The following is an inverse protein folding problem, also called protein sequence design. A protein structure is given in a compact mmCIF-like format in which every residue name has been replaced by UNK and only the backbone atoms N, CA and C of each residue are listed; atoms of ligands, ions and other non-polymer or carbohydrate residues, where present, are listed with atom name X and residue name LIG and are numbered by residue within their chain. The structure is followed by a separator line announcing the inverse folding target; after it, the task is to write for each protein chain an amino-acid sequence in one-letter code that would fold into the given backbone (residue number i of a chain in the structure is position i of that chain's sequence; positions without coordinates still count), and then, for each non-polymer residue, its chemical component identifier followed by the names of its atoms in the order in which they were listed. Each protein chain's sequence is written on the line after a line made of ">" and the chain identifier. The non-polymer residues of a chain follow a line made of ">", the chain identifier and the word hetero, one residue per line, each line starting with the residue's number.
data_IF_735709917427
#
_entry.id   IF_735709917427
#
_cell.length_a   1.000
_cell.length_b   1.000
_cell.length_c   1.000
_cell.angle_alpha   90.00
_cell.angle_beta   90.00
_cell.angle_gamma   90.00
#
_symmetry.space_group_name_H-M   'P 1'
#
loop_
_entity.id
_entity.type
_entity.pdbx_description
1 polymer ?
#
# COMPACT_ATOMS: atom_id res chain seq x y z
N UNK A 1 -9.01 -5.74 4.53
CA UNK A 1 -8.59 -6.52 3.40
C UNK A 1 -8.96 -7.84 3.96
N UNK A 2 -9.82 -8.51 3.28
CA UNK A 2 -10.14 -10.17 3.62
C UNK A 2 -10.64 -10.79 1.96
N UNK A 3 -10.51 -12.03 2.30
CA UNK A 3 -10.98 -12.93 0.83
C UNK A 3 -10.04 -12.31 -0.43
N UNK A 4 -9.70 -11.84 -0.43
CA UNK A 4 -8.99 -11.22 -1.87
C UNK A 4 -8.67 -12.61 -3.05
N UNK A 5 -9.26 -12.60 -4.23
CA UNK A 5 -8.96 -13.28 -5.00
C UNK A 5 -7.29 -13.81 -5.12
N UNK A 6 -7.07 -15.18 -5.20
CA UNK A 6 -5.31 -14.95 -5.68
C UNK A 6 -4.96 -14.43 -6.63
N UNK A 7 -3.93 -13.60 -6.93
CA UNK A 7 -3.37 -13.05 -7.67
C UNK A 7 -3.91 -11.68 -8.82
N UNK A 8 -4.91 -11.27 -7.41
CA UNK A 8 -5.21 -9.92 -7.91
C UNK A 8 -4.91 -8.59 -7.99
N UNK A 9 -4.99 -7.93 -7.92
CA UNK A 9 -4.12 -6.51 -7.40
C UNK A 9 -5.07 -5.66 -6.64
N UNK A 10 -4.43 -4.83 -5.74
CA UNK A 10 -5.51 -3.92 -4.98
C UNK A 10 -4.80 -2.55 -4.75
N UNK A 11 -4.98 -1.60 -5.34
CA UNK A 11 -4.38 -0.74 -5.06
C UNK A 11 -3.95 -0.08 -6.27
N UNK A 12 -2.80 0.90 -6.05
CA UNK A 12 -2.77 2.18 -7.32
C UNK A 12 -2.89 3.41 -6.65
N UNK A 13 -2.47 3.75 -5.46
CA UNK A 13 -2.38 5.13 -5.06
C UNK A 13 -1.58 5.70 -4.25
N UNK A 14 -1.49 7.25 -4.11
CA UNK A 14 -0.43 7.75 -2.81
C UNK A 14 -1.31 8.57 -2.06
N UNK A 15 -0.58 8.82 -0.45
CA UNK A 15 -1.28 9.64 0.30
C UNK A 15 -0.35 11.10 0.33
N UNK A 16 -0.93 12.14 0.26
CA UNK A 16 -0.55 13.74 0.40
C UNK A 16 0.69 13.38 2.07
N UNK A 17 -0.79 13.32 2.59
CA UNK A 17 -0.53 13.51 3.98
C UNK A 17 -0.38 12.52 5.19
N UNK A 18 -1.74 11.17 4.19
CA UNK A 18 -2.07 10.24 5.50
C UNK A 18 -0.52 9.13 5.58
N UNK A 19 -0.31 8.64 6.69
CA UNK A 19 0.90 7.74 6.68
C UNK A 19 -0.01 6.35 6.91
N UNK A 20 0.12 5.23 6.55
CA UNK A 20 0.01 3.68 6.79
C UNK A 20 0.79 2.63 6.79
N UNK A 21 -0.01 2.11 8.34
CA UNK A 21 0.92 0.67 8.67
C UNK A 21 0.21 -0.28 8.21
N UNK A 22 0.87 -1.14 7.44
CA UNK A 22 0.02 -2.35 6.98
C UNK A 22 0.99 -3.70 7.73
N UNK A 23 0.01 -4.52 8.01
CA UNK A 23 0.48 -6.28 8.92
C UNK A 23 -0.41 -6.97 8.22
N UNK A 24 0.22 -8.35 7.83
CA UNK A 24 0.02 -9.34 7.22
C UNK A 24 -0.64 -10.51 8.37
N UNK A 25 -2.01 -10.30 9.12
CA UNK A 25 -2.27 -11.04 9.89
C UNK A 25 -2.46 -12.57 9.77
N UNK A 26 -2.83 -12.80 8.38
CA UNK A 26 -3.08 -14.31 7.99
C UNK A 26 -2.17 -13.89 6.23
N UNK A 27 -1.91 -15.32 5.86
CA UNK A 27 -1.15 -15.31 4.92
C UNK A 27 0.03 -14.85 4.05
N UNK A 28 -0.06 -14.32 3.26
CA UNK A 28 0.87 -13.40 2.20
C UNK A 28 0.44 -12.31 1.13
N UNK A 29 1.05 -11.41 0.91
CA UNK A 29 1.32 -10.68 0.03
C UNK A 29 2.26 -9.72 -0.56
N UNK A 30 2.22 -8.80 -1.27
CA UNK A 30 3.75 -8.04 -2.06
C UNK A 30 2.59 -6.71 -1.81
N UNK A 31 4.24 -5.99 -1.42
CA UNK A 31 3.97 -4.35 -1.52
C UNK A 31 4.68 -3.80 -2.44
N UNK A 32 4.35 -3.87 -3.26
CA UNK A 32 5.07 -2.31 -4.79
C UNK A 32 4.61 -1.07 -3.97
N UNK A 33 6.37 -0.54 -3.54
CA UNK A 33 6.43 1.08 -3.54
C UNK A 33 7.13 1.63 -4.75
N UNK A 34 6.75 2.95 -4.33
CA UNK A 34 7.37 4.09 -5.56
C UNK A 34 7.84 4.94 -4.50
N UNK A 35 8.74 5.57 -4.89
CA UNK A 35 9.08 7.08 -4.43
C UNK A 35 8.72 8.03 -5.43
N UNK A 36 8.84 7.62 -6.79
CA UNK A 36 8.72 8.64 -8.24
C UNK A 36 10.20 8.36 -8.96
N UNK A 37 10.81 7.73 -8.50
CA UNK A 37 12.83 7.39 -8.93
C UNK A 37 12.99 5.92 -8.88
N UNK A 38 12.72 5.14 -7.82
CA UNK A 38 12.94 3.98 -7.91
C UNK A 38 11.55 3.02 -7.04
N UNK A 39 11.82 1.66 -7.22
CA UNK A 39 10.55 0.82 -6.87
C UNK A 39 11.46 -0.44 -6.35
N UNK A 40 10.51 -0.45 -5.20
CA UNK A 40 11.17 -1.92 -4.07
C UNK A 40 9.46 -2.68 -4.04
N UNK A 41 9.77 -3.94 -3.86
CA UNK A 41 8.73 -4.54 -3.22
C UNK A 41 9.19 -5.48 -2.20
N UNK A 42 7.86 -5.49 -1.04
CA UNK A 42 8.30 -6.11 0.35
C UNK A 42 7.57 -7.22 0.57
N UNK A 43 7.58 -7.86 0.58
CA UNK A 43 6.95 -9.49 0.97
C UNK A 43 6.44 -9.26 2.52
N UNK A 44 5.11 -9.38 2.63
CA UNK A 44 4.44 -9.58 4.36
C UNK A 44 3.69 -11.06 4.35
N UNK A 45 4.44 -11.41 5.07
CA UNK A 45 4.11 -13.25 5.11
C UNK A 45 4.19 -13.40 6.66
N UNK A 46 4.27 -12.33 7.80
CA UNK A 46 4.60 -12.59 9.05
C UNK A 46 3.43 -11.75 10.05
N UNK A 47 2.74 -12.16 10.94
CA UNK A 47 1.58 -11.11 11.67
C UNK A 47 2.72 -10.15 12.43
N UNK A 48 4.12 -10.61 13.08
CA UNK A 48 4.86 -9.93 13.61
C UNK A 48 5.97 -8.62 13.37
N UNK A 49 5.69 -8.94 11.88
CA UNK A 49 5.72 -7.48 10.70
C UNK A 49 5.44 -6.97 10.45
N UNK A 50 5.34 -5.52 10.43
CA UNK A 50 4.50 -4.69 9.66
C UNK A 50 5.63 -3.78 8.99
N UNK A 51 4.81 -3.15 8.04
CA UNK A 51 5.67 -1.75 6.51
C UNK A 51 4.75 -0.88 7.22
N UNK A 52 5.22 0.40 7.63
CA UNK A 52 5.14 1.83 7.78
C UNK A 52 5.44 1.80 5.93
N UNK A 53 5.11 2.73 5.80
CA UNK A 53 4.44 3.95 4.53
C UNK A 53 3.88 5.19 4.85
N UNK A 54 4.85 5.67 5.05
CA UNK A 54 5.33 7.26 5.38
C UNK A 54 4.35 7.98 3.56
N UNK A 55 3.92 9.26 4.21
CA UNK A 55 3.30 10.08 2.79
C UNK A 55 4.22 10.24 1.61
N UNK A 56 3.25 10.16 0.50
CA UNK A 56 4.21 10.01 -0.70
C UNK A 56 4.78 9.21 -1.28
N UNK A 57 4.52 8.12 -0.38
CA UNK A 57 4.99 6.99 -1.61
C UNK A 57 3.75 6.64 -2.34
N UNK A 58 3.65 5.80 -3.52
CA UNK A 58 2.47 5.43 -4.19
C UNK A 58 3.07 3.55 -3.92
N UNK A 59 1.72 3.33 -3.29
CA UNK A 59 1.45 1.87 -3.16
C UNK A 59 0.68 0.78 -4.20
N UNK A 60 0.91 -0.51 -4.31
CA UNK A 60 -0.08 -1.49 -4.94
C UNK A 60 0.57 -2.68 -4.07
N UNK A 61 -0.74 -3.53 -4.32
CA UNK A 61 -1.10 -4.85 -3.46
C UNK A 61 -1.25 -5.69 -4.19
N UNK A 62 -0.40 -6.78 -4.28
CA UNK A 62 -0.46 -7.83 -5.22
C UNK A 62 -0.03 -9.71 -5.00
N UNK A 63 0.05 -9.68 -5.61
CA UNK A 63 0.25 -11.71 -5.13
C UNK A 63 -0.53 -11.99 -4.04
N UNK A 64 -1.60 -11.82 -3.35
CA UNK A 64 -2.00 -12.27 -2.14
C UNK A 64 -2.50 -13.79 -2.72
N UNK A 65 -1.98 -14.31 -1.16
CA UNK A 65 -1.96 -16.23 -1.17
C UNK A 65 -3.57 -16.21 -0.76
N UNK A 66 -3.82 -17.49 -0.99
CA UNK A 66 -5.34 -17.69 -0.30
C UNK A 66 -5.34 -17.58 1.08
N UNK A 67 -6.83 -16.92 1.88
CA UNK A 67 -6.63 -16.97 3.13
C UNK A 67 -5.85 -15.71 3.42
N UNK A 68 -5.33 -14.53 2.66
CA UNK A 68 -4.85 -13.52 3.09
C UNK A 68 -5.33 -12.44 3.74
N UNK A 69 -5.10 -12.20 4.91
CA UNK A 69 -5.45 -10.93 5.60
C UNK A 69 -4.88 -9.71 5.70
N UNK A 70 -5.42 -8.87 5.22
CA UNK A 70 -4.23 -7.39 5.46
C UNK A 70 -4.78 -6.38 6.22
N UNK A 71 -4.07 -6.06 7.26
CA UNK A 71 -5.01 -4.78 8.09
C UNK A 71 -3.77 -3.80 7.79
N UNK A 72 -4.57 -2.71 7.67
CA UNK A 72 -4.10 -1.24 7.32
C UNK A 72 -4.35 -0.28 8.59
N UNK A 73 -3.57 0.49 9.47
CA UNK A 73 -4.07 1.40 10.25
C UNK A 73 -3.12 2.53 9.55
N UNK A 74 -4.23 3.62 9.67
CA UNK A 74 -4.28 4.74 9.26
C UNK A 74 -3.53 5.98 10.32
N UNK A 75 -3.14 7.22 9.93
CA UNK A 75 -2.30 7.88 10.82
C UNK A 75 -3.34 9.15 11.27
N UNK A 76 -4.35 8.84 10.35
CA UNK A 76 -5.84 10.21 10.22
C UNK A 76 -7.19 9.17 9.92
N UNK A 77 -8.19 10.45 9.82
CA UNK A 77 -9.74 10.12 9.71
C UNK A 77 -9.46 9.99 8.08
N UNK A 78 -10.39 9.08 7.45
CA UNK A 78 -11.19 9.33 5.82
C UNK A 78 -10.70 10.58 5.28
N UNK A 79 -9.67 10.89 4.31
CA UNK A 79 -10.42 12.08 3.44
C UNK A 79 -10.29 11.45 2.21
N UNK A 80 -11.01 11.86 1.12
CA UNK A 80 -10.68 11.22 -0.27
C UNK A 80 -9.67 12.32 -0.54
N UNK A 81 -9.75 13.73 -0.34
CA UNK A 81 -8.98 14.71 -0.78
C UNK A 81 -7.09 14.81 -1.10
N UNK A 82 -6.96 13.67 0.35
CA UNK A 82 -5.41 13.10 0.48
C UNK A 82 -5.11 12.02 -0.69
N UNK A 83 -5.72 11.50 -1.19
CA UNK A 83 -5.79 10.57 -2.36
C UNK A 83 -4.89 11.05 -3.33
N UNK A 84 -4.17 10.43 -4.00
CA UNK A 84 -3.66 10.58 -5.47
C UNK A 84 -3.55 8.81 -6.54
N UNK A 85 -4.67 9.35 -6.53
CA UNK A 85 -5.18 7.90 -7.37
C UNK A 85 -4.85 7.88 -8.71
N UNK A 86 -4.21 8.66 -9.23
CA UNK A 86 -3.56 8.82 -10.83
C UNK A 86 -2.04 9.02 -10.83
N UNK A 87 -1.73 7.55 -11.40
CA UNK A 87 0.42 7.55 -11.37
C UNK A 87 0.99 8.73 -12.11
N UNK A 88 0.15 9.45 -12.93
CA UNK A 88 1.30 10.49 -13.53
C UNK A 88 0.97 11.92 -12.39
N UNK A 89 -0.37 11.97 -11.59
CA UNK A 89 -0.15 12.81 -10.85
C UNK A 89 0.50 12.48 -9.47
N UNK A 90 1.03 11.82 -9.13
CA UNK A 90 1.70 11.13 -8.32
C UNK A 90 2.97 11.34 -8.76
N UNK A 91 3.59 11.34 -10.00
CA UNK A 91 4.62 11.98 -10.46
C UNK A 91 5.22 13.42 -10.70
N UNK A 92 3.59 14.39 -11.04
CA UNK A 92 3.72 15.20 -10.94
C UNK A 92 3.66 16.24 -9.01
N UNK A 93 3.09 15.35 -8.01
CA UNK A 93 3.45 15.67 -6.72
C UNK A 93 4.83 15.30 -6.38
N UNK A 94 5.66 14.29 -6.78
CA UNK A 94 7.07 14.36 -6.46
C UNK A 94 8.38 15.03 -7.26
N UNK A 95 7.84 15.68 -8.08
CA UNK A 95 8.81 16.63 -8.68
C UNK A 95 8.36 18.02 -8.28
N UNK A 96 7.50 17.85 -7.33
CA UNK A 96 7.49 19.74 -6.74
C UNK A 96 8.14 19.88 -5.95
#
# INVERSE_FOLDING_TARGET
>A
MYDIPSGSKRGGHAHKKQQEFLIALSGSFDVILKDGKSTQTVILNRPNLGLLIVDGIWRELCNFSSGAVCLVLASDEFDEEDYIREYKNFKLFKNR
#
